data_IF_456137827523
#
_entry.id   IF_456137827523
#
_cell.length_a   1.000
_cell.length_b   1.000
_cell.length_c   1.000
_cell.angle_alpha   90.00
_cell.angle_beta   90.00
_cell.angle_gamma   90.00
#
_symmetry.space_group_name_H-M   'P 1'
#
loop_
_entity.id
_entity.type
_entity.pdbx_description
1 polymer ?
#
# COMPACT_ATOMS: atom_id res chain seq x y z
N UNK A 1 11.99 46.89 -42.19
CA UNK A 1 11.16 46.22 -43.71
C UNK A 1 10.43 47.45 -44.47
N UNK A 2 10.66 47.85 -45.43
CA UNK A 2 10.00 48.77 -46.24
C UNK A 2 8.22 48.65 -46.64
N UNK A 3 7.63 49.70 -46.14
CA UNK A 3 6.14 49.75 -46.80
C UNK A 3 6.13 50.10 -48.30
N UNK A 4 5.61 48.96 -49.15
CA UNK A 4 5.42 49.46 -50.46
C UNK A 4 3.69 49.45 -51.05
N UNK A 5 3.30 50.80 -51.12
CA UNK A 5 1.81 51.04 -51.32
C UNK A 5 2.02 51.38 -52.88
N UNK A 6 1.21 50.22 -53.96
CA UNK A 6 1.33 51.13 -55.06
C UNK A 6 0.43 51.86 -55.08
N UNK A 7 0.44 52.63 -56.53
CA UNK A 7 0.15 54.16 -56.67
C UNK A 7 -1.41 54.60 -57.08
N UNK A 8 -1.82 55.35 -56.51
CA UNK A 8 -3.27 56.05 -56.96
C UNK A 8 -3.56 56.29 -58.58
N UNK A 9 -3.98 56.22 -59.24
CA UNK A 9 -3.88 56.63 -60.45
C UNK A 9 -5.91 57.02 -60.64
N UNK A 10 -5.73 58.02 -60.49
CA UNK A 10 -7.49 59.01 -60.95
C UNK A 10 -7.99 58.60 -62.58
N UNK A 11 -8.67 57.47 -62.87
CA UNK A 11 -9.06 57.44 -64.22
C UNK A 11 -10.45 57.77 -64.06
N UNK A 12 -10.54 59.06 -64.44
CA UNK A 12 -12.00 59.71 -65.59
C UNK A 12 -12.93 59.51 -65.19
N UNK A 13 -13.96 59.98 -64.75
CA UNK A 13 -14.90 60.09 -64.47
C UNK A 13 -15.76 60.63 -66.11
N UNK A 14 -15.78 59.11 -67.08
CA UNK A 14 -16.46 59.40 -67.97
C UNK A 14 -18.29 58.95 -67.64
N UNK A 15 -19.15 60.76 -67.52
CA UNK A 15 -20.09 60.56 -67.85
C UNK A 15 -21.12 60.37 -69.16
N UNK A 16 -20.82 58.64 -69.04
CA UNK A 16 -21.70 58.34 -70.07
C UNK A 16 -23.14 58.31 -69.59
N UNK A 17 -24.06 58.32 -70.45
CA UNK A 17 -25.58 58.66 -70.22
C UNK A 17 -26.00 57.38 -69.54
N UNK A 18 -26.84 56.99 -68.76
CA UNK A 18 -27.41 55.72 -68.78
C UNK A 18 -28.27 55.08 -69.83
N UNK A 19 -27.78 54.40 -70.54
CA UNK A 19 -28.08 53.43 -71.54
C UNK A 19 -29.23 52.69 -70.77
N UNK A 20 -30.18 53.16 -71.44
CA UNK A 20 -31.52 52.53 -70.85
C UNK A 20 -31.18 51.04 -71.18
N UNK A 21 -30.96 49.95 -70.01
CA UNK A 21 -30.67 48.66 -70.13
C UNK A 21 -32.24 48.67 -70.05
N UNK A 22 -32.25 47.61 -71.74
CA UNK A 22 -33.65 47.40 -72.54
C UNK A 22 -34.14 46.62 -71.45
N UNK A 23 -35.63 46.86 -71.26
CA UNK A 23 -36.61 45.94 -70.26
C UNK A 23 -36.23 44.47 -70.28
N UNK A 24 -35.86 43.96 -71.46
CA UNK A 24 -35.05 42.27 -71.76
C UNK A 24 -34.03 42.29 -70.82
N UNK A 25 -33.03 42.86 -70.71
CA UNK A 25 -31.82 42.95 -69.87
C UNK A 25 -32.10 42.65 -68.55
N UNK A 26 -32.73 43.62 -68.20
CA UNK A 26 -33.65 43.87 -66.65
C UNK A 26 -34.30 42.48 -66.20
N UNK A 27 -34.99 41.60 -67.13
CA UNK A 27 -36.01 40.84 -67.50
C UNK A 27 -35.05 39.58 -67.48
N UNK A 28 -33.65 39.50 -68.14
CA UNK A 28 -32.50 38.63 -67.70
C UNK A 28 -32.02 38.27 -66.90
N UNK A 29 -31.58 39.20 -66.33
CA UNK A 29 -30.96 39.63 -64.80
C UNK A 29 -31.71 39.15 -63.81
N UNK A 30 -33.10 39.46 -63.75
CA UNK A 30 -34.09 39.20 -62.74
C UNK A 30 -34.69 37.32 -62.76
N UNK A 31 -34.69 37.00 -63.92
CA UNK A 31 -34.52 35.65 -64.48
C UNK A 31 -33.32 34.60 -63.78
N UNK A 32 -32.26 35.25 -64.09
CA UNK A 32 -30.82 34.59 -63.41
C UNK A 32 -30.80 34.90 -62.11
N UNK A 33 -31.16 36.15 -61.16
CA UNK A 33 -31.27 35.72 -59.83
C UNK A 33 -32.46 35.12 -59.32
N UNK A 34 -33.28 35.11 -60.02
CA UNK A 34 -34.42 34.08 -58.93
C UNK A 34 -33.81 32.46 -59.42
N UNK A 35 -32.94 32.53 -60.61
CA UNK A 35 -32.34 30.87 -60.76
C UNK A 35 -31.62 30.60 -60.11
N UNK A 36 -30.76 31.80 -59.55
CA UNK A 36 -29.77 31.42 -58.57
C UNK A 36 -30.34 31.83 -56.98
N UNK A 37 -31.24 32.28 -56.45
CA UNK A 37 -32.22 32.02 -55.14
C UNK A 37 -32.29 31.33 -54.77
N UNK A 38 -33.40 30.09 -56.08
CA UNK A 38 -33.78 29.04 -55.95
C UNK A 38 -32.83 27.45 -56.21
N UNK A 39 -31.70 27.98 -56.54
CA UNK A 39 -30.19 26.88 -56.34
C UNK A 39 -29.41 27.04 -54.85
N UNK A 40 -29.30 27.98 -54.63
CA UNK A 40 -28.74 28.38 -53.08
C UNK A 40 -30.04 28.05 -51.99
N UNK A 41 -31.29 28.12 -52.08
CA UNK A 41 -32.33 27.56 -51.25
C UNK A 41 -32.54 25.73 -51.37
N UNK A 42 -32.55 25.46 -52.42
CA UNK A 42 -32.21 24.03 -52.56
C UNK A 42 -30.75 23.73 -51.92
N UNK A 43 -29.97 24.26 -51.82
CA UNK A 43 -28.50 23.88 -51.24
C UNK A 43 -28.88 24.21 -49.73
N UNK A 44 -29.17 25.23 -49.30
CA UNK A 44 -29.02 25.16 -48.13
C UNK A 44 -29.93 24.18 -47.63
N UNK A 45 -31.38 24.03 -47.98
CA UNK A 45 -32.11 23.11 -47.59
C UNK A 45 -31.63 21.39 -47.95
N UNK A 46 -30.86 20.80 -48.64
CA UNK A 46 -30.01 19.95 -48.16
C UNK A 46 -28.79 19.54 -47.89
N UNK A 47 -27.97 20.85 -47.44
CA UNK A 47 -27.46 20.78 -46.06
C UNK A 47 -28.44 20.62 -44.70
N UNK A 48 -29.00 21.16 -44.63
CA UNK A 48 -29.83 21.34 -43.23
C UNK A 48 -30.88 19.44 -43.12
N UNK A 49 -31.15 19.56 -44.38
CA UNK A 49 -31.62 17.56 -44.32
C UNK A 49 -30.73 16.74 -43.90
N UNK A 50 -29.49 16.64 -45.49
CA UNK A 50 -28.01 16.10 -44.33
C UNK A 50 -27.63 16.17 -42.97
N UNK A 51 -27.60 17.25 -42.51
CA UNK A 51 -27.19 17.23 -40.69
C UNK A 51 -27.95 17.01 -39.94
N UNK A 52 -29.66 17.16 -39.96
CA UNK A 52 -30.48 16.77 -39.60
C UNK A 52 -30.74 14.81 -39.21
N UNK A 53 -30.02 14.25 -41.09
CA UNK A 53 -30.14 12.97 -40.95
C UNK A 53 -28.84 12.30 -40.24
N UNK A 54 -27.96 13.26 -40.22
CA UNK A 54 -26.28 12.98 -39.53
C UNK A 54 -26.99 13.17 -38.08
N UNK A 55 -27.31 13.98 -37.61
CA UNK A 55 -27.30 14.38 -35.77
C UNK A 55 -28.54 13.17 -35.55
N UNK A 56 -29.48 12.29 -36.45
CA UNK A 56 -30.55 11.67 -35.79
C UNK A 56 -29.96 10.44 -35.57
N UNK A 57 -28.85 9.83 -36.62
CA UNK A 57 -28.25 8.81 -36.50
C UNK A 57 -27.24 8.59 -35.59
N UNK A 58 -26.31 9.65 -35.24
CA UNK A 58 -25.90 10.04 -34.15
C UNK A 58 -26.22 9.41 -32.78
N UNK A 59 -27.91 10.24 -32.62
CA UNK A 59 -28.87 9.89 -31.25
C UNK A 59 -29.17 8.97 -31.23
N UNK A 60 -29.46 7.91 -32.66
CA UNK A 60 -29.75 6.63 -32.64
C UNK A 60 -28.31 5.69 -32.28
N UNK A 61 -27.20 5.81 -32.83
CA UNK A 61 -26.08 4.97 -32.21
C UNK A 61 -25.40 5.86 -30.62
N UNK A 62 -25.95 6.64 -30.05
CA UNK A 62 -25.25 7.04 -28.73
C UNK A 62 -26.90 6.33 -27.99
N UNK A 63 -28.15 6.27 -28.16
CA UNK A 63 -29.04 5.44 -27.66
C UNK A 63 -29.08 3.90 -27.85
N UNK A 64 -28.07 3.59 -28.68
CA UNK A 64 -27.79 2.27 -28.98
C UNK A 64 -26.90 1.42 -28.19
N UNK A 65 -26.03 2.69 -27.57
CA UNK A 65 -25.09 2.11 -27.09
C UNK A 65 -23.98 1.96 -27.68
N UNK A 66 -23.68 2.17 -29.61
CA UNK A 66 -22.73 1.97 -30.63
C UNK A 66 -22.17 3.06 -30.60
N UNK A 67 -21.92 4.36 -30.42
CA UNK A 67 -21.46 5.52 -30.59
C UNK A 67 -19.63 5.25 -30.27
N UNK A 68 -18.99 5.36 -31.45
CA UNK A 68 -17.85 5.44 -30.97
C UNK A 68 -16.84 5.78 -30.12
N UNK A 69 -16.84 7.31 -29.92
CA UNK A 69 -16.32 8.16 -28.27
C UNK A 69 -17.29 6.73 -27.19
N UNK A 70 -18.10 6.71 -27.02
CA UNK A 70 -18.99 6.02 -25.61
C UNK A 70 -17.81 5.01 -25.60
N UNK A 71 -17.95 4.01 -26.74
CA UNK A 71 -17.09 2.58 -26.56
C UNK A 71 -15.40 3.05 -26.60
N UNK A 72 -15.11 4.00 -26.42
CA UNK A 72 -13.27 4.23 -26.84
C UNK A 72 -13.61 4.42 -24.93
N UNK A 73 -14.41 5.41 -24.44
CA UNK A 73 -14.43 5.89 -22.78
C UNK A 73 -14.85 4.77 -22.12
N UNK A 74 -15.52 3.27 -22.37
CA UNK A 74 -15.32 2.27 -21.84
C UNK A 74 -14.18 1.25 -22.15
N UNK A 75 -13.25 1.45 -23.20
CA UNK A 75 -12.21 0.75 -23.61
C UNK A 75 -11.29 1.54 -22.05
N UNK A 76 -11.02 2.76 -22.48
CA UNK A 76 -10.31 3.20 -21.19
C UNK A 76 -10.65 3.07 -20.19
N UNK A 77 -11.91 3.04 -19.80
CA UNK A 77 -12.06 2.41 -17.93
C UNK A 77 -12.30 1.03 -17.83
N UNK A 78 -12.10 0.25 -18.84
CA UNK A 78 -11.98 -1.10 -18.52
C UNK A 78 -10.45 -1.56 -18.56
N UNK A 79 -9.37 -0.63 -19.50
CA UNK A 79 -7.76 -0.66 -19.11
C UNK A 79 -7.61 -0.33 -17.74
N UNK A 80 -7.68 1.28 -17.09
CA UNK A 80 -7.52 1.44 -16.06
C UNK A 80 -7.82 0.52 -14.95
N UNK A 81 -9.49 -0.31 -15.29
CA UNK A 81 -9.70 -1.25 -13.91
C UNK A 81 -8.71 -2.67 -14.12
N UNK A 82 -8.42 -3.34 -14.80
CA UNK A 82 -7.30 -4.15 -15.02
C UNK A 82 -5.66 -3.84 -15.03
N UNK A 83 -5.53 -2.58 -15.26
CA UNK A 83 -4.15 -1.63 -14.45
C UNK A 83 -4.31 -2.12 -13.01
N UNK A 84 -5.32 -1.69 -12.25
CA UNK A 84 -5.81 -1.43 -10.75
C UNK A 84 -5.53 -3.09 -10.62
N UNK A 85 -6.03 -4.06 -10.74
CA UNK A 85 -6.36 -5.50 -10.75
C UNK A 85 -4.64 -5.97 -10.35
N UNK A 86 -3.78 -5.69 -11.27
CA UNK A 86 -2.66 -5.68 -11.64
C UNK A 86 -1.90 -5.32 -10.80
N UNK A 87 -2.00 -4.07 -10.33
CA UNK A 87 -1.46 -3.61 -9.19
C UNK A 87 -1.42 -3.83 -8.25
N UNK A 88 -2.90 -4.56 -7.76
CA UNK A 88 -3.47 -5.37 -6.25
C UNK A 88 -3.24 -6.27 -6.15
N UNK A 89 -2.81 -7.26 -7.03
CA UNK A 89 -2.20 -8.10 -7.13
C UNK A 89 -0.32 -8.56 -7.05
N UNK A 90 0.11 -7.35 -7.92
CA UNK A 90 1.29 -7.30 -7.11
C UNK A 90 1.81 -6.55 -5.66
N UNK A 91 0.84 -5.93 -4.94
CA UNK A 91 0.55 -5.30 -4.37
C UNK A 91 0.59 -6.37 -3.15
N UNK A 92 -0.03 -7.68 -3.38
CA UNK A 92 -0.68 -8.93 -2.48
C UNK A 92 0.60 -9.82 -2.11
N UNK A 93 1.15 -9.89 -3.55
CA UNK A 93 2.47 -10.96 -3.80
C UNK A 93 3.18 -10.30 -2.94
N UNK A 94 3.87 -8.89 -3.12
CA UNK A 94 4.85 -8.39 -2.16
C UNK A 94 4.85 -8.25 -0.89
N UNK A 95 3.02 -8.26 -0.26
CA UNK A 95 3.57 -8.28 0.93
C UNK A 95 3.20 -9.52 1.71
N UNK A 96 2.80 -10.67 0.61
CA UNK A 96 2.92 -12.02 1.30
C UNK A 96 4.67 -12.33 1.41
N UNK A 97 5.18 -12.06 0.29
CA UNK A 97 6.57 -12.06 0.23
C UNK A 97 7.20 -11.48 1.47
N UNK A 98 7.03 -10.13 1.46
CA UNK A 98 7.74 -9.62 2.85
C UNK A 98 7.53 -10.44 3.68
N UNK A 99 6.22 -10.48 4.10
CA UNK A 99 5.67 -11.02 5.47
C UNK A 99 6.23 -12.88 5.76
N UNK A 100 6.67 -13.11 4.89
CA UNK A 100 8.09 -14.64 4.64
C UNK A 100 8.64 -14.19 4.79
N UNK A 101 9.73 -13.40 4.64
CA UNK A 101 10.98 -12.97 4.74
C UNK A 101 11.53 -12.65 6.14
N UNK A 102 10.15 -11.68 7.07
CA UNK A 102 10.21 -10.93 8.17
C UNK A 102 10.09 -12.57 9.01
N UNK A 103 8.98 -13.33 8.94
CA UNK A 103 9.12 -14.64 9.26
C UNK A 103 10.40 -15.30 9.70
N UNK A 104 11.10 -15.52 8.01
CA UNK A 104 12.38 -16.20 8.86
C UNK A 104 13.33 -15.59 9.33
N UNK A 105 13.46 -13.95 9.49
CA UNK A 105 14.80 -13.51 9.78
C UNK A 105 14.12 -13.51 11.31
N UNK A 106 13.00 -13.94 11.61
CA UNK A 106 12.58 -13.76 13.13
C UNK A 106 13.11 -14.90 13.94
N UNK A 107 12.66 -15.98 12.96
CA UNK A 107 13.02 -17.71 13.44
C UNK A 107 14.66 -17.53 13.63
N UNK A 108 15.60 -17.03 12.45
CA UNK A 108 16.79 -16.78 12.91
C UNK A 108 17.54 -16.00 13.91
N UNK A 109 16.71 -14.70 13.98
CA UNK A 109 17.01 -13.75 15.34
C UNK A 109 17.05 -14.52 16.57
N UNK A 110 15.57 -15.26 16.65
CA UNK A 110 14.90 -16.00 17.81
C UNK A 110 16.31 -17.49 18.14
N UNK A 111 16.58 -18.00 17.10
CA UNK A 111 17.55 -18.77 17.27
C UNK A 111 19.03 -18.42 17.86
N UNK A 112 19.29 -17.69 17.13
CA UNK A 112 20.77 -16.99 17.39
C UNK A 112 20.56 -16.26 19.12
N UNK A 113 19.89 -15.47 19.22
CA UNK A 113 19.07 -15.47 20.88
C UNK A 113 19.22 -16.32 21.86
N UNK A 114 18.50 -17.56 21.39
CA UNK A 114 18.79 -19.06 22.21
C UNK A 114 20.21 -19.28 22.31
N UNK A 115 21.19 -19.19 21.03
CA UNK A 115 21.93 -19.77 21.54
C UNK A 115 23.24 -19.09 22.38
N UNK A 116 23.13 -17.89 21.35
CA UNK A 116 23.85 -17.01 22.62
C UNK A 116 23.50 -16.49 24.22
N UNK A 117 22.08 -17.08 24.60
CA UNK A 117 21.77 -17.26 26.37
C UNK A 117 22.44 -18.74 26.30
N UNK A 118 22.14 -19.47 25.68
CA UNK A 118 22.90 -20.82 26.14
C UNK A 118 24.32 -20.49 26.70
N UNK A 119 25.03 -20.29 25.78
CA UNK A 119 26.28 -19.62 25.78
C UNK A 119 26.93 -19.06 26.48
N UNK A 120 25.57 -17.79 27.08
CA UNK A 120 26.28 -17.41 28.38
C UNK A 120 25.89 -17.49 29.23
N UNK A 121 24.94 -18.52 29.45
CA UNK A 121 24.51 -19.41 30.90
C UNK A 121 25.61 -20.69 31.09
N UNK A 122 26.14 -21.10 30.07
CA UNK A 122 27.38 -21.68 30.33
C UNK A 122 28.61 -21.62 30.72
N UNK A 123 28.77 -20.30 30.35
CA UNK A 123 30.06 -19.56 30.98
C UNK A 123 29.74 -19.19 32.38
N UNK A 124 28.34 -18.21 32.30
CA UNK A 124 28.63 -18.10 33.97
C UNK A 124 28.34 -19.10 34.99
N UNK A 125 27.56 -20.39 34.58
CA UNK A 125 28.28 -21.72 35.28
C UNK A 125 29.67 -21.70 35.87
N UNK A 126 30.31 -21.83 34.63
CA UNK A 126 31.30 -22.02 34.48
C UNK A 126 32.25 -21.19 35.45
N UNK A 127 32.20 -20.01 35.24
CA UNK A 127 32.80 -18.63 36.39
C UNK A 127 32.55 -18.91 37.60
N UNK A 128 31.18 -18.62 37.86
CA UNK A 128 30.83 -19.72 39.43
C UNK A 128 31.26 -20.83 39.72
N UNK A 129 31.59 -21.87 38.94
CA UNK A 129 32.26 -23.20 39.58
C UNK A 129 33.85 -22.68 39.77
N UNK A 130 34.86 -21.88 39.00
CA UNK A 130 36.01 -21.73 39.00
C UNK A 130 36.03 -20.84 40.53
N UNK A 131 35.25 -20.36 40.40
CA UNK A 131 35.41 -18.93 41.97
C UNK A 131 35.10 -19.63 43.24
N UNK A 132 34.05 -20.84 43.26
CA UNK A 132 33.82 -21.53 44.36
C UNK A 132 34.95 -22.23 44.00
N UNK A 133 35.96 -22.94 43.59
CA UNK A 133 36.83 -23.70 43.61
C UNK A 133 38.07 -22.64 43.79
N UNK A 134 38.18 -21.75 43.86
CA UNK A 134 39.49 -20.76 43.94
C UNK A 134 39.42 -20.50 45.75
N UNK A 135 37.95 -20.10 45.90
CA UNK A 135 37.67 -20.13 46.96
C UNK A 135 38.14 -21.37 48.08
N UNK A 136 37.55 -22.39 47.74
CA UNK A 136 37.74 -23.57 48.50
C UNK A 136 39.38 -23.64 48.75
N UNK A 137 39.77 -23.40 47.72
CA UNK A 137 41.61 -23.86 47.73
C UNK A 137 42.32 -22.73 48.96
N UNK A 138 41.37 -21.09 48.63
CA UNK A 138 42.16 -20.14 49.65
C UNK A 138 41.37 -20.28 51.09
N UNK A 139 40.27 -20.59 51.73
CA UNK A 139 40.08 -21.27 52.11
C UNK A 139 40.98 -22.56 53.09
N UNK A 140 40.79 -23.45 52.10
CA UNK A 140 42.16 -24.73 52.72
C UNK A 140 43.35 -23.88 53.38
N UNK A 141 44.47 -23.19 52.12
CA UNK A 141 45.36 -22.41 52.48
C UNK A 141 45.64 -21.46 53.21
N UNK A 142 44.18 -20.66 53.85
CA UNK A 142 44.11 -20.15 55.18
C UNK A 142 43.93 -20.83 56.33
N UNK A 143 43.17 -22.18 56.26
CA UNK A 143 42.90 -23.36 57.26
C UNK A 143 44.02 -23.66 57.41
N UNK A 144 45.03 -24.14 56.59
CA UNK A 144 46.70 -24.81 57.02
C UNK A 144 47.45 -23.74 57.99
N UNK A 145 47.31 -22.23 57.16
CA UNK A 145 48.32 -21.62 57.98
C UNK A 145 47.61 -21.41 59.12
N UNK A 146 46.29 -21.02 59.65
CA UNK A 146 45.71 -21.04 61.35
C UNK A 146 45.60 -21.84 62.13
N UNK A 147 45.97 -23.41 61.50
CA UNK A 147 45.60 -24.75 62.04
C UNK A 147 46.95 -24.86 62.73
N UNK A 148 48.04 -24.26 62.52
CA UNK A 148 49.47 -24.49 62.56
C UNK A 148 50.08 -23.76 64.08
N UNK A 149 49.00 -22.59 64.20
CA UNK A 149 49.41 -21.41 65.33
C UNK A 149 48.10 -21.51 67.05
N UNK A 150 47.14 -22.29 66.44
CA UNK A 150 46.74 -22.57 68.03
C UNK A 150 46.21 -23.91 68.62
N UNK A 151 47.02 -24.10 69.48
CA UNK A 151 45.85 -25.57 69.97
C UNK A 151 44.77 -25.35 71.03
N UNK A 152 44.51 -23.97 71.10
CA UNK A 152 43.36 -23.61 72.41
C UNK A 152 41.95 -23.40 71.73
N UNK A 153 41.62 -23.28 70.66
CA UNK A 153 40.28 -22.99 70.52
C UNK A 153 39.49 -24.41 69.74
N UNK A 154 39.69 -25.42 71.18
CA UNK A 154 38.43 -26.57 71.54
C UNK A 154 37.47 -25.82 72.68
N UNK A 155 36.71 -24.55 71.74
CA UNK A 155 35.29 -23.86 72.70
C UNK A 155 34.54 -24.96 72.16
N UNK A 156 33.42 -25.38 72.82
CA UNK A 156 32.33 -26.25 71.95
C UNK A 156 31.18 -25.17 71.40
N UNK A 157 30.78 -25.96 69.93
CA UNK A 157 29.48 -25.29 69.70
C UNK A 157 28.72 -24.44 70.90
N UNK A 158 28.46 -23.27 70.69
CA UNK A 158 27.03 -22.67 70.96
C UNK A 158 26.43 -22.95 69.44
N UNK A 159 25.52 -24.04 69.49
CA UNK A 159 24.28 -24.11 68.46
C UNK A 159 23.70 -23.24 68.48
N UNK A 160 23.00 -22.40 67.45
CA UNK A 160 22.46 -21.65 67.41
C UNK A 160 21.32 -22.50 66.87
N UNK A 161 20.29 -22.46 67.65
CA UNK A 161 18.95 -23.05 66.98
C UNK A 161 18.40 -22.17 65.34
N UNK A 162 18.66 -23.18 65.09
CA UNK A 162 18.07 -22.93 63.38
C UNK A 162 16.61 -22.78 63.51
N UNK A 163 16.32 -21.07 63.27
CA UNK A 163 14.85 -20.70 62.98
C UNK A 163 14.27 -21.76 61.82
N UNK A 164 13.34 -22.28 61.68
CA UNK A 164 12.94 -22.89 61.13
C UNK A 164 11.93 -21.85 59.88
N UNK A 165 12.57 -21.57 59.15
CA UNK A 165 11.73 -21.02 58.06
C UNK A 165 11.14 -21.54 57.28
N UNK A 166 9.30 -21.54 57.45
CA UNK A 166 8.62 -22.11 57.05
C UNK A 166 9.07 -22.36 55.76
N UNK A 167 8.47 -23.39 55.13
CA UNK A 167 7.92 -24.21 53.77
C UNK A 167 7.23 -23.03 52.90
N UNK A 168 7.67 -22.37 52.20
CA UNK A 168 7.01 -21.35 51.43
C UNK A 168 7.24 -22.15 50.05
N UNK A 169 6.23 -22.84 49.88
CA UNK A 169 5.86 -22.90 48.39
C UNK A 169 6.70 -22.84 47.07
N UNK A 170 7.02 -24.05 46.44
CA UNK A 170 7.19 -23.53 44.94
C UNK A 170 5.92 -23.05 44.53
N UNK A 171 5.65 -21.52 44.17
CA UNK A 171 5.24 -20.30 43.84
C UNK A 171 5.92 -20.04 42.81
N UNK A 172 5.79 -20.21 41.25
CA UNK A 172 5.90 -19.39 40.11
C UNK A 172 5.54 -18.23 40.61
N UNK A 173 7.19 -17.26 40.54
CA UNK A 173 7.15 -15.99 40.75
C UNK A 173 6.37 -15.37 39.73
N UNK A 174 5.53 -15.01 39.52
CA UNK A 174 5.01 -13.89 38.59
C UNK A 174 6.04 -12.83 38.17
N UNK A 175 6.09 -13.03 37.11
CA UNK A 175 7.52 -12.82 36.83
C UNK A 175 6.70 -11.35 36.57
N UNK A 176 7.16 -9.68 36.58
CA UNK A 176 6.87 -8.81 36.20
C UNK A 176 8.07 -8.41 35.04
N UNK A 177 7.57 -8.15 33.85
CA UNK A 177 9.09 -6.72 33.04
C UNK A 177 8.37 -5.14 32.95
N UNK A 178 9.31 -4.57 33.14
CA UNK A 178 9.23 -3.10 33.36
C UNK A 178 8.99 -2.85 32.00
N UNK A 179 7.42 -2.65 31.21
CA UNK A 179 7.32 -1.55 30.38
C UNK A 179 8.79 -0.26 30.33
N UNK A 180 8.49 0.41 29.08
CA UNK A 180 9.74 1.05 29.05
C UNK A 180 9.16 2.45 30.06
N UNK A 181 8.13 2.59 30.19
CA UNK A 181 7.53 3.71 31.20
C UNK A 181 7.53 3.84 32.72
N UNK A 182 8.25 2.50 33.32
CA UNK A 182 8.29 2.06 34.51
C UNK A 182 6.67 1.52 35.15
N UNK A 183 6.04 1.31 34.26
CA UNK A 183 5.00 0.65 35.13
C UNK A 183 4.73 -0.81 34.85
N UNK A 184 4.75 -1.61 35.88
CA UNK A 184 4.42 -3.12 36.34
C UNK A 184 3.14 -3.83 35.83
N UNK A 185 3.14 -4.22 34.40
CA UNK A 185 1.97 -5.32 34.24
C UNK A 185 2.19 -6.87 33.97
N UNK A 186 1.21 -7.38 34.78
CA UNK A 186 1.18 -8.58 35.17
C UNK A 186 1.17 -9.55 33.57
N UNK A 187 2.13 -10.55 33.57
CA UNK A 187 2.36 -11.48 32.95
C UNK A 187 0.52 -12.32 32.81
N UNK A 188 -0.12 -12.03 31.63
CA UNK A 188 -0.95 -12.85 31.34
C UNK A 188 -0.64 -13.96 30.26
N UNK A 189 -0.83 -15.28 30.12
CA UNK A 189 -0.48 -15.98 29.18
C UNK A 189 -1.10 -16.04 28.43
N UNK A 190 -1.34 -16.04 27.17
CA UNK A 190 -2.06 -16.11 26.14
C UNK A 190 -3.12 -17.43 26.09
N UNK A 191 -4.40 -17.12 26.53
CA UNK A 191 -5.19 -18.14 26.70
C UNK A 191 -5.28 -18.77 25.57
N UNK A 192 -5.20 -20.21 25.82
CA UNK A 192 -4.59 -21.21 24.42
C UNK A 192 -5.85 -20.94 23.63
N UNK A 193 -5.75 -20.75 22.82
CA UNK A 193 -6.59 -20.87 21.15
C UNK A 193 -7.50 -21.50 21.28
N UNK A 194 -9.09 -21.78 21.78
CA UNK A 194 -10.50 -22.65 21.71
C UNK A 194 -9.74 -23.39 20.17
N UNK A 195 -9.70 -24.73 20.64
CA UNK A 195 -9.66 -25.47 19.15
C UNK A 195 -10.54 -25.69 18.12
N UNK A 196 -11.94 -25.42 18.86
CA UNK A 196 -12.78 -25.26 17.99
C UNK A 196 -12.99 -23.85 17.79
N UNK A 197 -12.57 -22.90 17.97
CA UNK A 197 -12.58 -21.36 17.28
C UNK A 197 -11.59 -21.67 16.03
N UNK A 198 -10.29 -22.24 16.58
CA UNK A 198 -9.60 -22.28 15.28
C UNK A 198 -9.81 -23.42 13.67
N UNK A 199 -10.72 -24.18 14.40
CA UNK A 199 -11.57 -25.43 13.39
C UNK A 199 -12.38 -24.22 12.37
N UNK A 200 -13.07 -23.85 13.14
CA UNK A 200 -14.57 -23.45 12.96
C UNK A 200 -13.91 -21.64 11.37
N UNK A 201 -13.26 -21.12 11.69
CA UNK A 201 -12.23 -20.18 11.26
C UNK A 201 -11.52 -20.92 9.96
N UNK A 202 -10.99 -22.20 9.77
CA UNK A 202 -10.30 -23.06 8.95
C UNK A 202 -11.55 -22.81 7.91
N UNK A 203 -12.71 -23.63 8.77
CA UNK A 203 -13.71 -23.94 7.63
C UNK A 203 -14.52 -22.49 6.81
N UNK A 204 -14.65 -22.05 7.95
CA UNK A 204 -15.26 -20.53 6.85
C UNK A 204 -14.20 -19.80 5.66
N UNK A 205 -12.88 -20.06 6.00
CA UNK A 205 -11.55 -19.52 4.81
C UNK A 205 -12.14 -20.51 3.75
N UNK A 206 -11.97 -22.42 3.92
CA UNK A 206 -12.36 -23.01 2.98
C UNK A 206 -13.70 -22.48 1.91
N UNK A 207 -14.49 -22.40 3.03
CA UNK A 207 -15.89 -21.96 2.14
C UNK A 207 -15.95 -20.88 1.01
N UNK A 208 -15.33 -19.62 2.05
CA UNK A 208 -14.59 -18.40 0.84
C UNK A 208 -14.01 -18.71 -0.04
N UNK A 209 -13.32 -19.53 -0.03
CA UNK A 209 -12.22 -20.42 -1.62
C UNK A 209 -12.78 -21.07 -2.26
N UNK A 210 -13.85 -21.60 -2.37
CA UNK A 210 -14.50 -22.45 -3.08
C UNK A 210 -15.72 -21.49 -3.62
N UNK A 211 -16.14 -20.58 -3.20
CA UNK A 211 -17.16 -19.73 -3.62
C UNK A 211 -16.83 -18.73 -5.15
N UNK A 212 -15.27 -19.06 -4.91
CA UNK A 212 -14.82 -17.75 -6.12
C UNK A 212 -13.96 -18.44 -7.02
N UNK A 213 -14.47 -19.73 -7.28
CA UNK A 213 -13.96 -20.61 -8.58
C UNK A 213 -15.04 -20.75 -9.06
#
# INVERSE_FOLDING_TARGET
>A
MTANTPPTSPSSTSSAPPRKSTARDLALISRELESINTRFEKDVEGHFRANIAQLQSELLSLNDGTHPEYLAEIELVEKTRDDELENVDFEYEYKLHRAKVEYEEEIESANEEYQTLIQTLKSTISTHLCDRRRKLREERDTGDLTNIHDPVLLSPEKVRKLRKRGGASTGFRRGYYNDGDGKKIAFNPPKKADERQVQQDLEDIKKYRKRRR
#
